data_IF_237560862871
#
_entry.id   IF_237560862871
#
_cell.length_a   1.000
_cell.length_b   1.000
_cell.length_c   1.000
_cell.angle_alpha   90.00
_cell.angle_beta   90.00
_cell.angle_gamma   90.00
#
_symmetry.space_group_name_H-M   'P 1'
#
loop_
_entity.id
_entity.type
_entity.pdbx_description
1 polymer ?
#
# COMPACT_ATOMS: atom_id res chain seq x y z
N UNK A 1 5.82 -2.37 4.52
CA UNK A 1 5.74 -0.94 5.28
C UNK A 1 5.42 0.18 4.54
N UNK A 2 4.20 0.98 4.58
CA UNK A 2 3.93 2.05 3.84
C UNK A 2 2.98 1.23 2.48
N UNK A 3 1.91 2.50 2.52
CA UNK A 3 1.05 2.33 1.86
C UNK A 3 1.13 3.44 0.51
N UNK A 4 2.01 3.89 0.28
CA UNK A 4 2.09 4.85 -1.12
C UNK A 4 2.67 3.92 -2.20
N UNK A 5 3.03 4.11 -3.59
CA UNK A 5 2.92 3.68 -4.77
C UNK A 5 4.70 2.81 -4.88
N UNK A 6 5.33 2.81 -4.44
CA UNK A 6 6.66 2.23 -4.13
C UNK A 6 5.83 0.94 -3.43
N UNK A 7 5.44 0.65 -1.79
CA UNK A 7 4.61 -0.57 -1.17
C UNK A 7 3.85 -0.65 -1.72
N UNK A 8 3.24 -0.30 -2.64
CA UNK A 8 1.86 -1.14 -3.48
C UNK A 8 2.36 -1.83 -4.13
N UNK A 9 3.34 -1.35 -5.00
CA UNK A 9 4.27 -2.11 -6.11
C UNK A 9 4.89 -3.00 -5.72
N UNK A 10 5.57 -3.05 -4.54
CA UNK A 10 6.42 -4.08 -4.18
C UNK A 10 5.43 -5.16 -3.70
N UNK A 11 4.07 -5.19 -2.74
CA UNK A 11 3.80 -6.06 -2.42
C UNK A 11 2.91 -6.83 -3.81
N UNK A 12 2.18 -5.90 -4.70
CA UNK A 12 1.76 -6.39 -5.62
C UNK A 12 2.54 -7.24 -6.99
N UNK A 13 3.91 -7.49 -6.44
CA UNK A 13 5.12 -8.19 -7.12
C UNK A 13 5.44 -9.61 -6.31
N UNK A 14 5.37 -8.90 -5.36
CA UNK A 14 5.72 -10.32 -4.45
C UNK A 14 4.16 -11.16 -4.33
N UNK A 15 2.86 -10.43 -3.93
CA UNK A 15 2.35 -11.52 -4.03
C UNK A 15 1.44 -12.39 -5.64
N UNK A 16 2.03 -11.51 -6.78
CA UNK A 16 2.47 -12.24 -8.38
C UNK A 16 3.53 -13.24 -8.13
N UNK A 17 4.20 -13.09 -7.42
CA UNK A 17 5.57 -14.66 -6.72
C UNK A 17 4.78 -15.34 -6.52
N UNK A 18 3.65 -15.80 -5.65
CA UNK A 18 2.98 -16.45 -4.41
C UNK A 18 3.53 -16.07 -3.20
N UNK A 19 4.16 -15.16 -2.49
CA UNK A 19 4.16 -14.75 -1.08
C UNK A 19 2.90 -14.51 -0.79
N UNK A 20 2.63 -14.60 0.60
CA UNK A 20 1.47 -14.14 1.03
C UNK A 20 2.09 -12.52 2.15
N UNK A 21 1.30 -11.50 1.47
CA UNK A 21 1.87 -10.25 1.93
C UNK A 21 0.53 -9.50 2.54
N UNK A 22 1.41 -9.10 3.89
CA UNK A 22 1.07 -7.77 4.22
C UNK A 22 1.23 -6.76 3.93
N UNK A 23 0.47 -5.89 3.77
CA UNK A 23 1.00 -3.93 3.63
C UNK A 23 -0.19 -3.52 4.64
N UNK A 24 0.93 -3.00 5.57
CA UNK A 24 0.58 -1.64 7.05
C UNK A 24 0.59 -0.74 6.15
N UNK A 25 -0.57 0.41 6.35
CA UNK A 25 -0.34 1.86 6.42
C UNK A 25 -0.29 2.49 7.43
N UNK A 26 0.01 3.54 8.18
CA UNK A 26 -0.19 4.42 9.26
C UNK A 26 -1.56 5.59 8.94
N UNK A 27 -1.59 5.91 7.99
CA UNK A 27 -2.76 6.49 7.25
C UNK A 27 -4.13 6.32 7.28
N UNK A 28 -5.38 6.55 6.88
CA UNK A 28 -6.55 5.61 6.39
C UNK A 28 -7.13 5.57 5.43
N UNK A 29 -5.83 5.71 4.01
CA UNK A 29 -6.24 5.36 3.28
C UNK A 29 -4.79 5.45 2.67
N UNK A 30 -4.42 4.58 1.26
CA UNK A 30 -3.39 4.31 0.32
C UNK A 30 -3.34 5.72 -0.32
N UNK A 31 -1.74 5.34 -0.82
CA UNK A 31 -1.62 6.17 -2.03
C UNK A 31 -0.24 7.78 -1.13
N UNK A 32 0.33 7.79 0.19
CA UNK A 32 1.20 8.26 0.54
C UNK A 32 0.70 9.59 0.09
N UNK A 33 2.17 10.00 -0.70
CA UNK A 33 2.34 11.71 -1.04
C UNK A 33 1.58 11.69 -2.35
N UNK A 34 1.40 10.52 -2.75
CA UNK A 34 0.06 10.46 -4.27
C UNK A 34 -1.12 11.36 -3.81
N UNK A 35 -1.02 10.98 -2.61
CA UNK A 35 -2.70 11.80 -1.79
C UNK A 35 -2.45 13.09 -2.03
N UNK A 36 -1.41 13.72 -2.07
CA UNK A 36 -1.10 15.28 -1.83
C UNK A 36 -0.87 15.77 -3.26
N UNK A 37 -0.09 15.16 -4.06
CA UNK A 37 0.31 15.38 -4.99
C UNK A 37 -0.95 15.28 -6.52
N UNK A 38 -1.81 14.88 -6.37
CA UNK A 38 -3.12 14.54 -6.42
C UNK A 38 -4.48 15.78 -6.06
N UNK A 39 -4.02 16.79 -5.65
CA UNK A 39 -5.21 17.84 -4.95
C UNK A 39 -4.78 18.65 -6.18
N UNK A 40 -3.95 19.54 -6.62
CA UNK A 40 -3.97 20.29 -7.46
C UNK A 40 -4.82 20.07 -8.82
N UNK A 41 -5.36 21.19 -9.08
CA UNK A 41 -6.70 21.14 -10.10
C UNK A 41 -5.77 20.39 -11.86
N UNK A 42 -6.29 19.66 -12.02
CA UNK A 42 -5.83 19.05 -13.64
C UNK A 42 -4.41 17.41 -13.56
N UNK A 43 -4.56 17.02 -12.02
CA UNK A 43 -3.67 16.01 -11.58
C UNK A 43 -4.41 14.88 -11.78
N UNK A 44 -5.83 14.60 -12.25
CA UNK A 44 -6.83 13.42 -11.60
C UNK A 44 -5.95 12.31 -11.96
N UNK A 45 -5.29 12.16 -12.77
CA UNK A 45 -4.19 11.02 -13.63
C UNK A 45 -3.45 10.18 -12.12
N UNK A 46 -3.03 11.03 -11.55
CA UNK A 46 -2.03 10.88 -9.91
C UNK A 46 -3.04 10.01 -9.13
N UNK A 47 -4.56 10.31 -9.10
CA UNK A 47 -5.63 9.75 -8.39
C UNK A 47 -5.63 8.12 -9.23
N UNK A 48 -5.83 8.59 -10.47
CA UNK A 48 -6.01 6.85 -11.27
C UNK A 48 -4.93 6.59 -10.33
N UNK A 49 -3.76 6.53 -10.61
CA UNK A 49 -2.46 5.41 -10.41
C UNK A 49 -2.60 4.90 -9.14
N UNK A 50 -3.08 5.55 -8.15
CA UNK A 50 -3.23 5.04 -6.45
C UNK A 50 -4.19 4.08 -6.94
N UNK A 51 -5.35 4.51 -7.46
CA UNK A 51 -6.48 3.68 -7.53
C UNK A 51 -6.51 2.63 -8.55
N UNK A 52 -5.45 2.53 -9.29
CA UNK A 52 -5.22 1.33 -10.46
C UNK A 52 -4.53 0.45 -9.27
N UNK A 53 -3.08 0.99 -8.13
CA UNK A 53 -2.47 0.15 -7.63
C UNK A 53 -3.58 -0.51 -6.80
N UNK A 54 -4.22 0.31 -6.33
CA UNK A 54 -5.12 -0.24 -4.98
C UNK A 54 -6.04 -1.53 -5.21
N UNK A 55 -6.52 -1.40 -6.47
CA UNK A 55 -7.15 -2.22 -7.25
C UNK A 55 -6.69 -3.42 -7.54
N UNK A 56 -4.79 -3.12 -7.86
CA UNK A 56 -4.18 -4.56 -8.39
C UNK A 56 -3.74 -5.24 -7.16
N UNK A 57 -3.50 -4.24 -5.69
CA UNK A 57 -3.20 -4.74 -4.63
C UNK A 57 -4.18 -5.92 -4.09
N UNK A 58 -5.20 -5.30 -3.77
CA UNK A 58 -6.02 -6.06 -3.37
C UNK A 58 -6.97 -7.58 -4.00
N UNK A 59 -6.73 -7.13 -5.61
CA UNK A 59 -7.14 -8.43 -6.63
C UNK A 59 -6.33 -9.55 -6.80
N UNK A 60 -4.86 -9.09 -6.29
CA UNK A 60 -3.92 -9.92 -5.99
C UNK A 60 -3.32 -10.67 -4.40
N UNK A 61 -4.66 -10.34 -3.91
CA UNK A 61 -4.30 -10.68 -2.20
C UNK A 61 -3.73 -10.03 -1.08
N UNK A 62 -3.10 -8.68 -1.63
CA UNK A 62 -2.48 -8.27 -0.59
C UNK A 62 -3.02 -8.02 0.61
N UNK A 63 -2.59 -8.22 1.94
CA UNK A 63 -3.44 -7.64 3.36
C UNK A 63 -3.36 -6.33 3.52
N UNK A 64 -4.07 -5.52 3.52
CA UNK A 64 -4.03 -4.58 3.84
C UNK A 64 -4.67 -3.84 4.92
N UNK A 65 -4.02 -3.57 5.65
CA UNK A 65 -3.98 -3.16 7.39
C UNK A 65 -4.04 -1.54 6.86
N UNK A 66 -5.02 -0.17 7.13
CA UNK A 66 -4.83 0.93 7.44
C UNK A 66 -4.92 1.68 8.80
N UNK A 67 -4.67 2.73 9.21
CA UNK A 67 -4.74 3.61 10.19
C UNK A 67 -4.10 2.70 11.19
N UNK A 68 -2.36 1.67 11.19
CA UNK A 68 -1.72 1.19 12.16
C UNK A 68 0.11 1.76 11.63
N UNK A 69 0.55 2.31 12.42
CA UNK A 69 2.07 3.04 12.50
C UNK A 69 2.61 1.37 12.63
N UNK A 70 3.31 1.21 12.35
CA UNK A 70 4.41 -0.21 12.17
C UNK A 70 5.88 0.44 13.64
N UNK A 71 5.68 -0.44 14.57
CA UNK A 71 6.85 -0.04 15.80
C UNK A 71 7.48 -1.69 15.17
N UNK A 72 9.19 -1.44 15.84
CA UNK A 72 9.70 -3.11 15.96
C UNK A 72 9.11 -3.89 16.91
N UNK A 73 7.91 -4.03 17.50
CA UNK A 73 7.35 -4.74 18.27
C UNK A 73 5.75 -5.43 17.77
N UNK A 74 5.23 -4.84 16.21
CA UNK A 74 4.70 -5.52 15.67
C UNK A 74 4.99 -6.08 14.63
N UNK A 75 6.64 -5.73 13.98
CA UNK A 75 7.08 -6.75 13.14
C UNK A 75 7.55 -8.39 14.18
N UNK A 76 8.44 -7.78 15.50
CA UNK A 76 8.52 -9.46 16.48
C UNK A 76 6.99 -10.20 16.34
N UNK A 77 6.06 -9.36 16.52
CA UNK A 77 4.64 -9.80 16.87
C UNK A 77 4.20 -10.91 15.23
N UNK A 78 4.38 -9.94 14.10
CA UNK A 78 3.95 -10.70 13.25
C UNK A 78 4.67 -11.59 12.37
N UNK A 79 6.44 -11.61 12.75
CA UNK A 79 7.28 -12.89 12.11
C UNK A 79 7.27 -13.03 10.66
N UNK A 80 7.11 -11.88 10.24
CA UNK A 80 7.48 -11.67 8.42
C UNK A 80 8.66 -13.03 7.83
N UNK A 81 8.82 -13.56 6.82
CA UNK A 81 10.24 -14.05 6.25
C UNK A 81 11.62 -13.11 6.30
#
# INVERSE_FOLDING_TARGET
VGGGPAGMEAGIVAARRGHDVYLIEEENKLGGQMLLAARPPGKSDIQKLTDYLTIRARKLGVKIELGKTVTPGVIDEMKPD
#
